data_IF_690193587366
#
_entry.id   IF_690193587366
#
_cell.length_a   1.000
_cell.length_b   1.000
_cell.length_c   1.000
_cell.angle_alpha   90.00
_cell.angle_beta   90.00
_cell.angle_gamma   90.00
#
_symmetry.space_group_name_H-M   'P 1'
#
loop_
_entity.id
_entity.type
_entity.pdbx_description
1 polymer ?
#
# COMPACT_ATOMS: atom_id res chain seq x y z
N UNK A 1 -25.29 32.19 1.90
CA UNK A 1 -24.80 31.28 3.06
C UNK A 1 -23.61 29.95 2.26
N UNK A 2 -22.56 29.98 2.28
CA UNK A 2 -21.44 29.19 0.81
C UNK A 2 -21.21 27.69 1.71
N UNK A 3 -22.13 27.10 0.38
CA UNK A 3 -21.92 25.32 0.22
C UNK A 3 -20.24 25.19 -0.18
N UNK A 4 -19.81 25.33 1.13
CA UNK A 4 -18.04 24.31 0.81
C UNK A 4 -18.41 22.83 0.91
N UNK A 5 -18.40 22.56 -0.10
CA UNK A 5 -17.87 21.12 -0.58
C UNK A 5 -16.72 20.78 0.23
N UNK A 6 -16.90 20.07 1.19
CA UNK A 6 -15.94 19.27 1.85
C UNK A 6 -15.85 18.29 0.48
N UNK A 7 -14.00 18.66 -0.36
CA UNK A 7 -13.37 17.99 -0.67
C UNK A 7 -13.08 16.62 0.04
N UNK A 8 -13.55 15.47 0.13
CA UNK A 8 -13.41 14.16 0.25
C UNK A 8 -12.26 13.85 -0.28
N UNK A 9 -11.01 13.86 1.05
CA UNK A 9 -9.84 13.49 0.85
C UNK A 9 -9.98 12.48 -0.60
N UNK A 10 -9.16 12.30 -1.39
CA UNK A 10 -9.48 11.47 -2.47
C UNK A 10 -8.36 10.92 -2.08
N UNK A 11 -7.93 9.70 -1.42
CA UNK A 11 -6.46 9.08 -0.77
C UNK A 11 -6.28 8.63 -1.86
N UNK A 12 -4.46 8.98 -2.08
CA UNK A 12 -4.12 9.01 -3.89
C UNK A 12 -3.81 7.30 -3.71
N UNK A 13 -4.11 7.19 -5.24
CA UNK A 13 -3.66 5.79 -5.76
C UNK A 13 -2.67 5.39 -5.75
N UNK A 14 -1.20 6.05 -5.78
CA UNK A 14 -0.31 6.29 -5.55
C UNK A 14 0.67 6.64 -4.95
N UNK A 15 1.34 6.10 -4.51
CA UNK A 15 2.65 6.15 -3.23
C UNK A 15 4.26 6.82 -3.65
N UNK A 16 3.99 8.30 -3.37
CA UNK A 16 5.34 8.70 -3.37
C UNK A 16 6.98 8.32 -3.23
N UNK A 17 7.08 7.96 -3.99
CA UNK A 17 8.77 7.94 -3.21
C UNK A 17 9.72 8.67 -3.84
N UNK A 18 10.92 8.87 -2.93
CA UNK A 18 11.72 9.60 -3.07
C UNK A 18 13.22 9.09 -2.64
N UNK A 19 13.92 9.27 -4.21
CA UNK A 19 15.46 8.13 -4.18
C UNK A 19 16.47 9.04 -4.60
N UNK A 20 17.56 8.83 -3.92
CA UNK A 20 18.78 9.59 -4.99
C UNK A 20 19.13 8.10 -5.97
N UNK A 21 19.62 8.93 -7.13
CA UNK A 21 20.45 8.72 -8.20
C UNK A 21 21.63 9.02 -8.38
N UNK A 22 22.62 8.35 -8.82
CA UNK A 22 23.95 8.90 -9.24
C UNK A 22 23.85 9.85 -10.66
N UNK A 23 24.26 10.71 -10.90
CA UNK A 23 25.06 11.83 -11.92
C UNK A 23 24.85 10.86 -12.96
N UNK A 24 25.28 9.65 -13.11
CA UNK A 24 25.58 9.58 -14.52
C UNK A 24 24.23 8.89 -14.96
N UNK A 25 23.30 7.91 -14.19
CA UNK A 25 21.92 7.69 -14.30
C UNK A 25 20.77 8.45 -14.84
N UNK A 26 21.10 9.83 -13.93
CA UNK A 26 20.16 10.50 -14.16
C UNK A 26 20.16 11.29 -15.49
N UNK A 27 21.82 11.46 -15.57
CA UNK A 27 21.92 12.15 -17.41
C UNK A 27 21.57 11.28 -18.41
N UNK A 28 21.81 9.59 -18.48
CA UNK A 28 20.78 8.96 -19.26
C UNK A 28 19.42 8.88 -19.31
N UNK A 29 18.89 9.02 -18.54
CA UNK A 29 17.30 9.13 -18.49
C UNK A 29 17.03 10.34 -18.90
N UNK A 30 17.81 11.60 -18.56
CA UNK A 30 17.17 12.64 -19.35
C UNK A 30 17.80 12.42 -20.82
N UNK A 31 18.76 11.99 -21.32
CA UNK A 31 18.91 11.78 -22.94
C UNK A 31 17.78 11.14 -23.68
N UNK A 32 17.28 9.60 -22.61
CA UNK A 32 16.40 9.34 -22.94
C UNK A 32 15.15 10.30 -23.31
N UNK A 33 14.57 10.50 -22.33
CA UNK A 33 13.60 11.82 -22.61
C UNK A 33 13.14 12.46 -23.05
N UNK A 34 14.90 13.74 -23.60
CA UNK A 34 15.20 14.45 -24.34
C UNK A 34 14.89 13.86 -26.35
N UNK A 35 15.27 12.26 -26.14
CA UNK A 35 15.10 11.80 -27.76
C UNK A 35 13.66 11.09 -27.98
N UNK A 36 12.63 11.28 -26.92
CA UNK A 36 11.83 11.20 -27.00
C UNK A 36 10.94 9.30 -26.64
N UNK A 37 12.26 8.59 -26.24
CA UNK A 37 11.71 7.67 -25.69
C UNK A 37 10.93 7.55 -24.35
N UNK A 38 10.63 7.95 -23.74
CA UNK A 38 9.82 8.32 -22.29
C UNK A 38 9.55 9.76 -22.34
N UNK A 39 8.50 9.75 -21.61
CA UNK A 39 7.31 11.02 -21.90
C UNK A 39 8.27 12.36 -20.87
N UNK A 40 8.51 11.69 -19.79
CA UNK A 40 8.72 12.21 -18.48
C UNK A 40 9.83 11.14 -17.43
N UNK A 41 10.85 11.90 -16.83
CA UNK A 41 11.35 11.44 -15.62
C UNK A 41 10.73 10.14 -14.72
N UNK A 42 9.52 10.63 -14.37
CA UNK A 42 8.59 9.23 -13.35
C UNK A 42 8.20 8.25 -14.46
N UNK A 43 8.09 8.56 -16.16
CA UNK A 43 7.23 7.62 -16.25
C UNK A 43 8.53 6.55 -16.52
N UNK A 44 9.89 6.97 -17.15
CA UNK A 44 11.20 6.05 -17.42
C UNK A 44 11.11 5.29 -16.23
N UNK A 45 11.15 5.39 -15.19
CA UNK A 45 11.53 4.83 -13.67
C UNK A 45 10.23 4.17 -13.29
N UNK A 46 9.05 4.24 -13.75
CA UNK A 46 7.73 3.34 -13.65
C UNK A 46 8.10 2.44 -14.49
N UNK A 47 8.43 2.27 -15.68
CA UNK A 47 8.69 1.73 -16.75
C UNK A 47 9.65 0.86 -15.82
N UNK A 48 11.05 1.17 -15.77
CA UNK A 48 12.26 0.62 -15.26
C UNK A 48 11.60 -0.59 -13.90
N UNK A 49 11.04 0.15 -12.69
CA UNK A 49 10.44 -0.91 -12.33
C UNK A 49 9.54 -2.06 -12.29
N UNK A 50 8.34 -1.87 -13.33
CA UNK A 50 7.47 -2.58 -13.75
C UNK A 50 8.45 -3.64 -14.29
N UNK A 51 9.24 -3.91 -15.28
CA UNK A 51 9.77 -4.17 -16.03
C UNK A 51 10.69 -5.54 -15.10
N UNK A 52 11.26 -4.42 -14.43
CA UNK A 52 12.46 -5.44 -12.91
C UNK A 52 11.61 -6.32 -12.24
N UNK A 53 10.13 -6.07 -11.73
CA UNK A 53 9.25 -6.65 -11.07
C UNK A 53 8.90 -8.05 -12.10
N UNK A 54 8.91 -7.65 -13.08
CA UNK A 54 8.02 -8.69 -13.96
C UNK A 54 9.21 -9.54 -13.95
N UNK A 55 10.45 -9.07 -14.68
CA UNK A 55 11.85 -10.43 -14.46
C UNK A 55 11.93 -11.15 -13.22
N UNK A 56 11.89 -10.62 -11.91
CA UNK A 56 11.65 -11.66 -11.02
C UNK A 56 10.23 -12.31 -10.55
N UNK A 57 9.25 -12.06 -11.56
CA UNK A 57 7.87 -12.45 -10.96
C UNK A 57 7.24 -14.09 -10.47
N UNK A 58 8.51 -15.00 -11.20
CA UNK A 58 8.26 -16.24 -10.75
C UNK A 58 8.56 -16.26 -8.99
N UNK A 59 9.69 -15.52 -9.02
CA UNK A 59 10.71 -15.74 -7.80
C UNK A 59 9.48 -14.76 -6.38
N UNK A 60 8.74 -13.71 -7.09
CA UNK A 60 7.72 -13.32 -6.11
C UNK A 60 6.77 -13.87 -6.24
N UNK A 61 5.57 -14.50 -6.80
CA UNK A 61 5.05 -15.36 -6.75
C UNK A 61 5.00 -16.81 -6.00
N UNK A 62 6.01 -17.32 -6.13
CA UNK A 62 6.26 -18.78 -4.79
C UNK A 62 6.95 -17.59 -3.43
N UNK A 63 7.32 -16.72 -3.40
CA UNK A 63 7.31 -16.19 -1.94
C UNK A 63 5.79 -15.94 -1.81
N UNK A 64 4.92 -15.12 -2.23
CA UNK A 64 3.68 -14.59 -1.97
C UNK A 64 3.21 -16.14 -1.58
N UNK A 65 3.24 -17.10 -2.19
CA UNK A 65 2.15 -18.64 -2.17
C UNK A 65 3.01 -19.04 -0.31
N UNK A 66 4.21 -19.57 -0.67
CA UNK A 66 4.98 -19.71 0.61
C UNK A 66 4.84 -19.08 2.03
N UNK A 67 4.17 -17.53 1.79
CA UNK A 67 4.56 -16.87 2.41
C UNK A 67 2.58 -16.73 3.21
N UNK A 68 1.58 -16.95 1.85
CA UNK A 68 0.38 -17.24 2.08
C UNK A 68 0.10 -15.78 1.95
N UNK A 69 0.49 -14.99 1.64
CA UNK A 69 0.41 -13.45 1.24
C UNK A 69 -0.58 -13.08 0.23
N UNK A 70 -1.36 -11.91 0.29
CA UNK A 70 -3.04 -11.70 -0.29
C UNK A 70 -2.14 -10.63 -1.20
N UNK A 71 -2.01 -10.79 -2.43
CA UNK A 71 -1.50 -9.89 -3.60
C UNK A 71 -2.77 -8.81 -3.91
N UNK A 72 -2.59 -7.29 -3.70
CA UNK A 72 -3.43 -6.28 -4.14
C UNK A 72 -3.98 -5.32 -3.06
N UNK A 73 -4.84 -4.76 -3.11
CA UNK A 73 -5.42 -3.50 -2.24
C UNK A 73 -6.44 -4.56 -1.62
N UNK A 74 -6.75 -5.05 -0.26
CA UNK A 74 -7.54 -4.61 0.73
C UNK A 74 -8.16 -3.08 1.65
N UNK A 75 -9.57 -3.29 1.56
CA UNK A 75 -10.45 -2.52 2.02
C UNK A 75 -11.08 -3.50 3.34
N UNK A 76 -10.33 -3.10 4.45
CA UNK A 76 -11.21 -3.19 5.58
C UNK A 76 -12.12 -1.83 6.50
N UNK A 77 -13.62 -2.23 6.40
CA UNK A 77 -14.58 -1.55 6.77
C UNK A 77 -14.83 -2.04 8.04
N UNK A 78 -15.52 -0.82 9.05
CA UNK A 78 -15.91 -1.00 10.11
C UNK A 78 -16.87 -2.44 10.44
N UNK A 79 -17.88 -2.41 9.41
CA UNK A 79 -18.61 -3.51 9.46
C UNK A 79 -18.60 -4.85 9.10
N UNK A 80 -17.03 -5.14 8.36
CA UNK A 80 -16.46 -6.35 8.34
C UNK A 80 -16.03 -6.51 9.63
N UNK A 81 -14.99 -5.85 10.39
CA UNK A 81 -14.27 -5.98 11.78
C UNK A 81 -15.53 -6.03 12.91
N UNK A 82 -16.68 -5.68 12.94
CA UNK A 82 -17.80 -6.00 13.67
C UNK A 82 -18.49 -7.09 13.47
N UNK A 83 -18.43 -7.28 12.22
CA UNK A 83 -18.98 -9.04 11.83
C UNK A 83 -17.59 -10.08 12.22
N UNK A 84 -16.18 -9.81 11.81
CA UNK A 84 -15.23 -10.70 12.47
C UNK A 84 -15.31 -10.90 14.15
N UNK A 85 -15.75 -9.58 14.95
CA UNK A 85 -16.11 -9.53 16.29
C UNK A 85 -17.20 -10.24 16.59
N UNK A 86 -17.65 -10.25 15.66
CA UNK A 86 -19.29 -11.11 16.22
C UNK A 86 -18.65 -12.78 15.95
N UNK A 87 -17.98 -13.19 14.77
CA UNK A 87 -18.48 -14.64 14.68
C UNK A 87 -17.00 -14.88 15.49
N UNK A 88 -16.07 -14.04 16.55
CA UNK A 88 -15.40 -14.44 17.62
C UNK A 88 -13.75 -14.47 16.35
N UNK A 89 -13.74 -13.98 14.89
CA UNK A 89 -12.34 -14.50 14.38
C UNK A 89 -11.48 -13.57 14.62
N UNK A 90 -10.15 -14.19 14.73
CA UNK A 90 -8.71 -13.18 14.97
C UNK A 90 -8.38 -13.06 13.37
N UNK A 91 -8.13 -11.80 12.64
CA UNK A 91 -8.14 -11.86 11.67
C UNK A 91 -6.07 -11.97 11.45
N UNK A 92 -6.09 -12.44 10.69
CA UNK A 92 -4.07 -12.55 10.50
C UNK A 92 -4.13 -11.95 8.96
N UNK A 93 -3.77 -10.22 9.16
CA UNK A 93 -4.09 -10.02 7.47
C UNK A 93 -2.40 -10.10 6.81
N UNK A 94 -2.23 -10.70 5.77
CA UNK A 94 -0.82 -10.83 5.51
C UNK A 94 -0.76 -10.42 3.66
N UNK A 95 -0.80 -8.89 3.48
CA UNK A 95 -0.97 -8.32 2.31
C UNK A 95 0.70 -8.18 1.31
N UNK A 96 0.36 -8.23 0.07
CA UNK A 96 1.43 -7.26 -0.70
C UNK A 96 0.52 -6.27 -1.56
N UNK A 97 1.03 -4.81 -1.14
CA UNK A 97 0.38 -3.73 -1.92
C UNK A 97 -0.32 -2.92 -1.25
N UNK A 98 -1.54 -2.91 -1.35
CA UNK A 98 -2.42 -1.46 -0.21
C UNK A 98 -2.79 -2.56 0.96
N UNK A 99 -3.36 -2.07 2.20
CA UNK A 99 -4.03 -2.56 2.98
C UNK A 99 -4.75 -1.09 3.68
N UNK A 100 -5.91 -0.92 3.44
CA UNK A 100 -6.84 0.30 4.03
C UNK A 100 -7.56 -0.17 5.03
N UNK A 101 -7.74 0.55 6.39
CA UNK A 101 -8.35 0.22 7.19
C UNK A 101 -9.37 1.70 7.50
N UNK A 102 -10.42 1.58 7.09
CA UNK A 102 -11.55 2.75 7.24
C UNK A 102 -11.36 3.50 8.36
N UNK A 103 -11.54 4.51 8.17
CA UNK A 103 -11.33 5.57 8.97
C UNK A 103 -12.68 6.14 10.02
N UNK A 104 -13.72 5.34 10.04
CA UNK A 104 -14.52 4.59 10.91
C UNK A 104 -14.12 3.32 11.50
N UNK A 105 -12.64 3.02 11.63
CA UNK A 105 -12.89 2.13 12.54
C UNK A 105 -12.34 2.15 13.93
N UNK A 106 -12.17 1.66 14.68
CA UNK A 106 -12.23 2.33 16.44
C UNK A 106 -10.81 1.63 16.55
N UNK A 107 -9.98 2.49 17.69
CA UNK A 107 -8.56 1.41 17.60
C UNK A 107 -8.98 0.32 18.72
N UNK A 108 -10.18 0.33 19.51
CA UNK A 108 -10.73 -1.07 20.16
C UNK A 108 -10.93 -2.05 19.48
N UNK A 109 -11.91 -1.76 18.21
CA UNK A 109 -12.04 -2.19 17.50
C UNK A 109 -10.89 -3.78 16.39
N UNK A 110 -10.32 -2.54 16.12
CA UNK A 110 -8.90 -3.11 15.60
C UNK A 110 -8.16 -3.90 16.51
N UNK A 111 -7.93 -3.71 17.37
CA UNK A 111 -7.71 -4.61 18.57
C UNK A 111 -8.06 -6.08 19.28
N UNK A 112 -9.62 -5.49 18.75
CA UNK A 112 -10.14 -7.05 19.01
C UNK A 112 -10.56 -8.27 18.12
N UNK A 113 -10.35 -7.71 16.70
CA UNK A 113 -10.10 -8.07 15.49
C UNK A 113 -8.70 -8.56 15.12
N UNK A 114 -7.75 -7.69 14.95
CA UNK A 114 -6.40 -7.72 14.15
C UNK A 114 -5.33 -8.88 14.89
N UNK A 115 -5.27 -9.69 14.46
CA UNK A 115 -3.99 -10.14 15.59
C UNK A 115 -2.87 -9.96 15.11
N UNK A 116 -2.09 -9.98 13.86
CA UNK A 116 -1.07 -9.54 13.43
C UNK A 116 -1.45 -9.43 11.82
N UNK A 117 -0.18 -8.04 11.74
CA UNK A 117 -0.17 -7.71 10.23
C UNK A 117 0.70 -7.29 9.69
N UNK A 118 0.85 -7.97 8.72
CA UNK A 118 1.95 -7.87 8.14
C UNK A 118 1.63 -7.18 6.66
N UNK A 119 2.16 -5.84 5.80
CA UNK A 119 1.71 -5.54 4.72
C UNK A 119 3.37 -4.76 4.25
N UNK A 120 3.50 -5.57 3.20
CA UNK A 120 4.63 -5.21 2.32
C UNK A 120 4.38 -4.40 0.79
N UNK A 121 4.18 -3.26 1.01
CA UNK A 121 4.03 -1.80 0.80
C UNK A 121 3.23 -0.70 1.40
N UNK A 122 1.91 -0.57 1.52
CA UNK A 122 1.43 1.07 2.33
C UNK A 122 0.65 0.37 2.74
N UNK A 123 0.14 1.02 4.36
CA UNK A 123 -0.67 0.74 5.25
C UNK A 123 -1.51 2.13 5.25
N UNK A 124 -2.90 2.12 5.26
CA UNK A 124 -3.78 3.29 4.83
C UNK A 124 -4.41 3.27 6.25
N UNK A 125 -4.72 4.25 7.33
CA UNK A 125 -5.04 3.81 8.96
C UNK A 125 -5.39 5.29 9.50
N UNK A 126 -6.04 5.51 10.38
CA UNK A 126 -6.34 6.36 11.15
C UNK A 126 -5.12 6.34 12.35
N UNK A 127 -4.38 7.51 12.55
CA UNK A 127 -3.08 7.78 13.66
C UNK A 127 -3.52 6.53 14.87
N UNK A 128 -4.74 7.09 15.29
CA UNK A 128 -5.12 6.14 16.36
C UNK A 128 -5.23 4.52 16.23
N UNK A 129 -5.40 4.13 15.07
CA UNK A 129 -5.11 3.06 14.46
C UNK A 129 -4.41 2.12 14.51
N UNK A 130 -2.97 2.74 13.79
CA UNK A 130 -1.67 2.98 13.49
C UNK A 130 -1.22 2.77 14.86
N UNK A 131 -1.39 3.68 15.52
CA UNK A 131 -0.75 3.23 16.79
C UNK A 131 -0.87 2.01 17.89
N UNK A 132 -2.21 1.79 18.49
CA UNK A 132 -2.42 0.78 18.42
C UNK A 132 -2.40 -0.94 18.14
N UNK A 133 -2.50 -0.68 16.54
CA UNK A 133 -1.79 -1.85 16.18
C UNK A 133 -0.39 -2.08 15.85
N UNK A 134 0.40 -1.04 16.85
CA UNK A 134 1.93 -1.13 16.56
C UNK A 134 2.26 -2.27 17.07
N UNK A 135 2.16 -2.97 18.28
CA UNK A 135 2.78 -3.94 18.69
C UNK A 135 2.32 -5.24 18.50
N UNK A 136 1.31 -5.14 16.46
CA UNK A 136 0.85 -6.07 16.39
C UNK A 136 1.71 -6.40 14.39
N UNK A 137 2.04 -4.81 14.29
CA UNK A 137 2.63 -5.12 12.70
C UNK A 137 4.25 -5.59 12.67
N UNK A 138 4.23 -6.81 11.46
CA UNK A 138 5.60 -7.44 11.70
C UNK A 138 5.96 -6.65 10.21
#
# INVERSE_FOLDING_TARGET
MSNVRQLRDKTPDSEKITINLGFVDLGRIDLLVQEGFYSNRSDFIRTAIRNQIESHGETVTRSIERHTMELGLRDFSAADLESAKAAGEILHIKVVGLARIAADVTPELALQTIGSLTVLGALQASADVKKALADRIL
#
